data_IF_131640815777
#
_entry.id   IF_131640815777
#
_cell.length_a   1.000
_cell.length_b   1.000
_cell.length_c   1.000
_cell.angle_alpha   90.00
_cell.angle_beta   90.00
_cell.angle_gamma   90.00
#
_symmetry.space_group_name_H-M   'P 1'
#
loop_
_entity.id
_entity.type
_entity.pdbx_description
1 polymer ?
#
# COMPACT_ATOMS: atom_id res chain seq x y z
N UNK A 1 -1.48 41.10 -9.73
CA UNK A 1 -2.29 39.36 -10.23
C UNK A 1 -1.26 38.36 -9.03
N UNK A 2 -2.66 38.01 -8.38
CA UNK A 2 -2.19 37.04 -7.59
C UNK A 2 -1.63 35.99 -7.79
N UNK A 3 -0.29 35.57 -7.86
CA UNK A 3 0.02 34.21 -7.36
C UNK A 3 -0.23 32.97 -6.47
N UNK A 4 -0.94 32.29 -7.29
CA UNK A 4 -1.61 31.05 -6.84
C UNK A 4 -0.53 29.49 -6.89
N UNK A 5 0.48 29.75 -6.29
CA UNK A 5 1.01 28.78 -6.41
C UNK A 5 1.34 28.19 -5.06
N UNK A 6 0.15 27.28 -4.36
CA UNK A 6 0.90 26.46 -3.36
C UNK A 6 -0.59 25.57 -3.41
N UNK A 7 -0.66 24.85 -4.43
CA UNK A 7 -1.90 23.21 -4.49
C UNK A 7 -0.95 22.19 -4.63
N UNK A 8 -1.25 21.55 -3.21
CA UNK A 8 -0.04 19.76 -3.66
C UNK A 8 -0.94 19.39 -4.59
N UNK A 9 -0.07 19.35 -6.03
CA UNK A 9 -0.31 18.37 -7.20
C UNK A 9 -0.68 16.67 -6.64
N UNK A 10 -1.89 16.32 -6.45
CA UNK A 10 -2.58 15.58 -6.61
C UNK A 10 -1.35 14.15 -7.00
N UNK A 11 -0.84 13.81 -5.80
CA UNK A 11 0.14 12.72 -6.21
C UNK A 11 -0.30 11.46 -7.12
N UNK A 12 0.84 11.08 -8.01
CA UNK A 12 -0.09 10.08 -8.93
C UNK A 12 -0.37 8.69 -8.01
N UNK A 13 -1.34 7.99 -8.64
CA UNK A 13 -1.85 6.81 -7.89
C UNK A 13 -0.54 6.25 -7.40
N UNK A 14 0.19 6.01 -8.23
CA UNK A 14 1.53 4.84 -8.06
C UNK A 14 2.21 5.83 -6.93
N UNK A 15 2.82 6.59 -6.98
CA UNK A 15 3.59 7.20 -5.63
C UNK A 15 2.78 7.23 -4.78
N UNK A 16 1.70 7.97 -4.46
CA UNK A 16 0.90 6.91 -3.57
C UNK A 16 0.69 5.86 -2.83
N UNK A 17 1.11 5.05 -3.95
CA UNK A 17 1.32 3.32 -3.09
C UNK A 17 2.69 3.05 -2.85
N UNK A 18 3.65 3.70 -3.49
CA UNK A 18 5.04 3.92 -2.98
C UNK A 18 5.11 4.52 -1.70
N UNK A 19 4.50 5.84 -1.50
CA UNK A 19 4.85 6.22 -0.35
C UNK A 19 4.42 5.61 0.93
N UNK A 20 3.22 5.10 0.61
CA UNK A 20 2.33 4.00 1.96
C UNK A 20 3.42 2.90 2.37
N UNK A 21 3.42 2.38 1.12
CA UNK A 21 4.93 0.98 1.14
C UNK A 21 5.66 1.11 2.08
N UNK A 22 6.52 2.21 1.78
CA UNK A 22 7.36 3.00 2.85
C UNK A 22 7.31 3.36 3.97
N UNK A 23 6.07 3.87 4.53
CA UNK A 23 5.28 3.94 5.84
C UNK A 23 5.37 2.52 6.64
N UNK A 24 4.70 1.29 5.95
CA UNK A 24 4.44 0.50 6.36
C UNK A 24 5.73 -0.25 6.69
N UNK A 25 6.61 -0.35 5.45
CA UNK A 25 7.98 -0.70 6.33
C UNK A 25 8.73 0.05 7.49
N UNK A 26 8.38 1.13 8.06
CA UNK A 26 8.90 1.76 8.92
C UNK A 26 7.88 1.23 10.12
N UNK A 27 7.27 1.10 10.13
CA UNK A 27 6.19 0.47 11.45
C UNK A 27 6.91 -0.08 11.91
N UNK A 28 7.27 -0.32 13.82
CA UNK A 28 7.52 -0.94 14.60
C UNK A 28 6.56 -1.87 15.10
N UNK A 29 6.81 -2.73 15.85
CA UNK A 29 6.15 -3.77 16.25
C UNK A 29 5.33 -2.96 17.54
N UNK A 30 4.30 -3.02 17.63
CA UNK A 30 2.94 -2.39 18.66
C UNK A 30 2.24 -1.11 17.76
N UNK A 31 2.79 -1.03 16.76
CA UNK A 31 2.29 -0.10 16.18
C UNK A 31 1.15 -0.45 15.46
N UNK A 32 -0.26 0.09 15.43
CA UNK A 32 -1.20 -0.08 14.37
C UNK A 32 -0.74 0.26 12.79
N UNK A 33 -1.18 -1.40 11.92
CA UNK A 33 -0.57 -1.57 10.47
C UNK A 33 -2.45 -1.43 9.75
N UNK A 34 -3.51 -1.37 10.39
CA UNK A 34 -4.61 -1.34 9.70
C UNK A 34 -5.06 -0.43 8.66
N UNK A 35 -4.65 0.92 9.09
CA UNK A 35 -5.34 2.10 8.32
C UNK A 35 -3.80 2.23 7.28
N UNK A 36 -2.63 2.42 7.15
CA UNK A 36 -1.38 2.22 6.51
C UNK A 36 -2.21 0.82 5.46
N UNK A 37 -2.61 -0.16 5.84
CA UNK A 37 -3.08 -1.42 4.69
C UNK A 37 -4.19 -0.86 3.60
N UNK A 38 -5.11 -0.26 4.55
CA UNK A 38 -6.36 0.09 4.12
C UNK A 38 -6.10 1.42 3.06
N UNK A 39 -5.13 1.70 3.20
CA UNK A 39 -4.41 3.06 2.61
C UNK A 39 -3.97 2.89 1.34
N UNK A 40 -3.06 1.67 1.72
CA UNK A 40 -2.21 1.05 0.54
C UNK A 40 -3.39 0.06 -0.28
N UNK A 41 -4.27 -0.36 0.12
CA UNK A 41 -5.14 -1.42 -0.71
C UNK A 41 -6.14 -0.19 -1.58
N UNK A 42 -6.57 0.50 -1.43
CA UNK A 42 -7.33 1.85 -1.74
C UNK A 42 -6.56 2.43 -3.39
N UNK A 43 -4.98 2.76 -2.56
CA UNK A 43 -4.35 3.35 -3.40
C UNK A 43 -3.75 2.36 -4.55
N UNK A 44 -3.67 1.16 -4.64
CA UNK A 44 -3.96 0.02 -5.50
C UNK A 44 -4.73 -0.21 -6.59
N UNK A 45 -6.01 0.06 -5.72
CA UNK A 45 -7.32 0.17 -6.57
C UNK A 45 -7.34 1.58 -7.47
N UNK A 46 -7.04 2.13 -6.58
CA UNK A 46 -6.87 3.84 -7.68
C UNK A 46 -6.51 3.31 -9.37
N UNK A 47 -5.00 2.81 -9.09
CA UNK A 47 -4.38 2.21 -10.03
C UNK A 47 -4.99 1.17 -11.01
N UNK A 48 -5.77 1.09 -10.50
CA UNK A 48 -6.80 -0.46 -11.50
C UNK A 48 -7.37 0.57 -12.41
N UNK A 49 -8.54 1.69 -11.40
CA UNK A 49 -9.56 2.40 -11.98
C UNK A 49 -8.61 2.83 -13.33
N UNK A 50 -7.72 3.56 -13.07
CA UNK A 50 -7.13 4.62 -14.40
C UNK A 50 -6.17 4.23 -15.32
N UNK A 51 -6.05 3.11 -15.32
CA UNK A 51 -4.93 2.03 -16.15
C UNK A 51 -5.87 1.46 -17.30
N UNK A 52 -4.91 2.49 -18.49
CA UNK A 52 -5.11 1.18 -20.14
C UNK A 52 -5.31 -0.01 -19.66
N UNK A 53 -3.97 -0.71 -18.97
CA UNK A 53 -3.74 -1.95 -18.89
C UNK A 53 -3.47 -2.11 -17.11
N UNK A 54 -4.24 -2.68 -16.89
CA UNK A 54 -4.56 -2.77 -15.17
C UNK A 54 -4.25 -4.61 -14.82
N UNK A 55 -3.32 -5.46 -15.59
CA UNK A 55 -3.08 -6.65 -15.37
C UNK A 55 -2.03 -7.01 -13.86
N UNK A 56 -0.94 -5.82 -14.55
CA UNK A 56 0.05 -6.06 -13.39
C UNK A 56 -0.71 -5.20 -11.78
N UNK A 57 -1.50 -4.25 -12.25
CA UNK A 57 -2.79 -3.84 -10.49
C UNK A 57 -3.22 -5.05 -10.27
N UNK A 58 -3.84 -5.64 -11.04
CA UNK A 58 -4.71 -7.00 -10.60
C UNK A 58 -3.89 -7.56 -9.73
N UNK A 59 -2.77 -8.43 -10.23
CA UNK A 59 -2.09 -9.34 -9.80
C UNK A 59 -1.51 -8.52 -8.51
N UNK A 60 -0.83 -6.86 -8.45
CA UNK A 60 -0.55 -6.18 -7.11
C UNK A 60 -1.98 -6.70 -5.96
N UNK A 61 -3.06 -6.43 -6.30
CA UNK A 61 -4.40 -6.41 -5.43
C UNK A 61 -4.62 -7.84 -5.28
N UNK A 62 -4.57 -8.83 -6.15
CA UNK A 62 -4.85 -10.31 -5.51
C UNK A 62 -3.52 -10.52 -4.36
N UNK A 63 -2.41 -10.23 -4.55
CA UNK A 63 -1.26 -10.37 -3.15
C UNK A 63 -1.59 -9.80 -2.30
N UNK A 64 -1.97 -8.14 -2.47
CA UNK A 64 -2.11 -7.66 -0.92
C UNK A 64 -3.62 -8.13 -0.40
N UNK A 65 -4.82 -8.67 -1.32
CA UNK A 65 -5.74 -8.84 -0.66
C UNK A 65 -6.43 -10.51 0.09
N UNK A 66 -5.36 -11.22 -0.41
CA UNK A 66 -5.36 -12.42 0.00
C UNK A 66 -4.09 -12.96 1.09
N UNK A 67 -3.07 -12.65 0.72
CA UNK A 67 -1.71 -12.87 1.20
C UNK A 67 -1.40 -12.05 2.30
N UNK A 68 -1.60 -10.25 2.00
CA UNK A 68 -0.95 -9.49 3.18
C UNK A 68 -2.24 -9.40 4.35
N UNK A 69 -3.54 -9.61 3.68
CA UNK A 69 -4.65 -9.00 4.70
C UNK A 69 -4.55 -10.44 5.94
N UNK A 70 -3.98 -11.65 5.44
CA UNK A 70 -3.82 -12.76 6.38
C UNK A 70 -2.76 -12.18 7.40
N UNK A 71 -1.71 -11.82 7.04
CA UNK A 71 -0.45 -11.38 7.74
C UNK A 71 -1.02 -9.80 8.65
N UNK A 72 -1.81 -9.62 8.18
CA UNK A 72 -2.42 -8.44 9.28
C UNK A 72 -3.26 -8.75 9.93
N UNK A 73 -4.07 -9.62 10.18
CA UNK A 73 -4.93 -9.94 10.75
C UNK A 73 -4.00 -10.78 11.99
N UNK A 74 -2.86 -11.82 11.61
CA UNK A 74 -2.01 -12.51 12.65
C UNK A 74 -1.31 -11.25 13.60
N UNK A 75 -0.93 -10.20 12.99
CA UNK A 75 -0.19 -9.54 13.77
C UNK A 75 -1.17 -8.74 14.70
N UNK A 76 -2.64 -7.96 14.16
CA UNK A 76 -3.58 -7.75 15.07
C UNK A 76 -3.63 -8.65 16.18
N UNK A 77 -3.71 -9.80 15.93
CA UNK A 77 -3.83 -11.14 17.35
C UNK A 77 -2.33 -11.20 18.07
N UNK A 78 -1.39 -10.19 18.19
CA UNK A 78 -0.14 -10.11 19.05
C UNK A 78 0.71 -11.05 18.30
N UNK A 79 0.97 -11.78 17.07
CA UNK A 79 1.72 -12.46 16.36
C UNK A 79 2.95 -10.94 16.02
N UNK A 80 3.59 -10.61 16.71
CA UNK A 80 4.55 -9.19 16.24
C UNK A 80 5.61 -9.94 15.19
N UNK A 81 5.95 -11.25 14.80
CA UNK A 81 6.42 -11.44 13.54
C UNK A 81 5.27 -11.71 12.00
N UNK A 82 4.51 -11.64 12.15
CA UNK A 82 3.70 -11.25 11.17
C UNK A 82 3.86 -9.88 10.42
N UNK A 83 4.11 -8.96 11.41
CA UNK A 83 4.83 -7.64 10.72
C UNK A 83 5.73 -7.44 9.73
N UNK A 84 6.52 -8.47 9.98
CA UNK A 84 7.53 -8.52 9.41
C UNK A 84 6.99 -9.55 7.54
N UNK A 85 6.10 -10.18 7.58
CA UNK A 85 5.40 -11.00 6.47
C UNK A 85 4.43 -9.90 5.73
N UNK A 86 3.31 -9.40 6.77
CA UNK A 86 3.03 -8.17 5.92
C UNK A 86 4.09 -7.21 5.20
N UNK A 87 5.23 -6.97 5.53
CA UNK A 87 5.89 -5.89 4.93
C UNK A 87 6.78 -6.25 4.13
N UNK A 88 7.08 -7.82 3.49
CA UNK A 88 7.32 -8.80 2.62
C UNK A 88 5.98 -8.43 1.66
N UNK A 89 5.06 -8.74 1.93
CA UNK A 89 4.04 -9.00 0.76
C UNK A 89 3.86 -7.41 0.10
N UNK A 90 3.06 -6.96 1.17
CA UNK A 90 3.73 -5.49 0.40
C UNK A 90 5.04 -4.98 -0.71
N UNK A 91 5.93 -5.01 0.01
CA UNK A 91 7.22 -4.98 -0.97
C UNK A 91 6.81 -5.35 -2.39
N UNK A 92 6.70 -7.49 -2.31
CA UNK A 92 6.60 -8.17 -3.12
C UNK A 92 5.28 -7.00 -4.04
N UNK A 93 4.44 -6.64 -3.52
CA UNK A 93 3.25 -6.14 -4.49
C UNK A 93 3.29 -5.15 -5.23
N UNK A 94 4.20 -4.31 -4.54
CA UNK A 94 4.87 -3.03 -5.46
C UNK A 94 6.06 -3.00 -6.70
N UNK A 95 6.82 -4.01 -6.20
CA UNK A 95 7.77 -5.14 -7.29
C UNK A 95 6.80 -5.31 -8.47
N UNK A 96 5.61 -5.39 -8.50
CA UNK A 96 4.77 -6.16 -9.56
C UNK A 96 4.24 -4.75 -9.90
N UNK A 97 4.18 -3.71 -9.91
CA UNK A 97 3.85 -2.41 -10.62
C UNK A 97 5.28 -1.88 -11.88
N UNK A 98 4.21 -1.46 -12.66
CA UNK A 98 5.64 -1.03 -13.28
C UNK A 98 5.65 -0.15 -13.63
#
# INVERSE_FOLDING_TARGET
MNTNLNRPTPLSPLTKVIQIADQIEQLQPGQPATSLFNAFKSAVWQLIQVAANAYSYRLAWAMVTLHARSALRSYENGHSDALRQLKRLIKQSVTLLP
#
